data_IF_446005742577
#
_entry.id   IF_446005742577
#
_cell.length_a   1.000
_cell.length_b   1.000
_cell.length_c   1.000
_cell.angle_alpha   90.00
_cell.angle_beta   90.00
_cell.angle_gamma   90.00
#
_symmetry.space_group_name_H-M   'P 1'
#
loop_
_entity.id
_entity.type
_entity.pdbx_description
1 polymer ?
#
# COMPACT_ATOMS: atom_id res chain seq x y z
N UNK A 1 -16.78 22.10 -1.62
CA UNK A 1 -15.82 21.33 -1.76
C UNK A 1 -15.92 20.10 -0.78
N UNK A 2 -16.55 18.98 -1.46
CA UNK A 2 -17.08 18.04 -0.78
C UNK A 2 -16.17 16.81 0.09
N UNK A 3 -15.40 17.20 1.22
CA UNK A 3 -15.18 16.53 1.98
C UNK A 3 -15.80 14.77 2.42
N UNK A 4 -14.89 13.43 1.92
CA UNK A 4 -15.60 12.45 2.04
C UNK A 4 -15.11 11.76 3.54
N UNK A 5 -15.78 12.20 4.42
CA UNK A 5 -15.65 11.58 5.94
C UNK A 5 -14.94 10.31 6.10
N UNK A 6 -13.75 10.00 7.02
CA UNK A 6 -13.14 8.86 7.15
C UNK A 6 -12.89 9.15 8.96
N UNK A 7 -14.00 9.18 9.38
CA UNK A 7 -13.56 9.14 11.26
C UNK A 7 -12.93 8.24 11.53
N UNK A 8 -11.76 8.71 12.59
CA UNK A 8 -11.03 7.91 12.94
C UNK A 8 -9.51 7.60 11.79
N UNK A 9 -9.43 8.50 11.13
CA UNK A 9 -8.60 7.83 10.00
C UNK A 9 -7.09 8.73 10.38
N UNK A 10 -6.64 9.02 11.69
CA UNK A 10 -5.33 9.48 12.16
C UNK A 10 -5.20 8.03 13.16
N UNK A 11 -6.17 7.67 13.54
CA UNK A 11 -5.65 6.33 14.67
C UNK A 11 -5.63 5.30 13.61
N UNK A 12 -6.99 4.93 12.71
CA UNK A 12 -6.22 3.99 11.68
C UNK A 12 -4.79 3.99 10.96
N UNK A 13 -4.52 4.82 10.54
CA UNK A 13 -2.60 5.12 9.88
C UNK A 13 -1.69 4.70 11.43
N UNK A 14 -1.91 5.10 12.69
CA UNK A 14 -1.19 4.85 13.52
C UNK A 14 -1.73 3.15 13.97
N UNK A 15 -2.66 3.06 14.06
CA UNK A 15 -3.11 0.92 14.55
C UNK A 15 -2.63 0.20 13.23
N UNK A 16 -2.76 0.66 12.13
CA UNK A 16 -2.19 -0.07 11.13
C UNK A 16 -0.87 0.06 10.64
N UNK A 17 0.23 1.04 11.21
CA UNK A 17 1.25 1.39 11.41
C UNK A 17 1.70 0.36 12.66
N UNK A 18 1.29 0.40 13.43
CA UNK A 18 1.90 -0.36 14.56
C UNK A 18 1.76 -1.73 14.05
N UNK A 19 0.84 -2.58 13.35
CA UNK A 19 0.10 -3.68 13.52
C UNK A 19 1.06 -4.18 12.48
N UNK A 20 1.17 -3.61 11.60
CA UNK A 20 1.63 -4.24 10.21
C UNK A 20 3.65 -3.53 10.11
N UNK A 21 3.81 -2.86 11.45
CA UNK A 21 4.99 -2.38 11.60
C UNK A 21 6.16 -1.73 10.61
N UNK A 22 5.12 -1.00 10.11
CA UNK A 22 5.71 0.03 8.37
C UNK A 22 5.16 1.37 9.10
N UNK A 23 6.30 1.86 8.72
CA UNK A 23 6.10 3.78 9.24
C UNK A 23 4.65 4.36 8.72
N UNK A 24 4.10 4.93 9.30
CA UNK A 24 3.20 5.97 9.13
C UNK A 24 2.69 6.54 7.48
N UNK A 25 4.20 7.08 7.17
CA UNK A 25 4.16 7.94 5.69
C UNK A 25 3.82 6.87 4.92
N UNK A 26 4.22 5.22 5.17
CA UNK A 26 4.07 4.39 3.79
C UNK A 26 3.04 3.88 4.01
N UNK A 27 2.10 3.97 5.09
CA UNK A 27 0.58 3.34 5.67
C UNK A 27 -0.39 4.48 5.14
N UNK A 28 0.28 5.48 4.98
CA UNK A 28 -0.59 6.87 4.47
C UNK A 28 -0.17 6.91 2.98
N UNK A 29 1.01 6.75 2.17
CA UNK A 29 1.24 6.63 0.67
C UNK A 29 0.28 5.44 0.64
N UNK A 30 0.33 4.03 1.12
CA UNK A 30 -0.58 3.20 0.47
C UNK A 30 -1.93 3.79 0.75
N UNK A 31 -2.42 4.17 1.63
CA UNK A 31 -3.87 4.62 1.78
C UNK A 31 -4.56 5.27 0.46
N UNK A 32 -3.66 6.61 0.38
CA UNK A 32 -4.16 7.58 -0.86
C UNK A 32 -3.59 6.30 -2.15
N UNK A 33 -2.94 5.72 -2.29
CA UNK A 33 -3.02 4.64 -3.73
C UNK A 33 -3.98 3.96 -3.80
N UNK A 34 -4.47 2.99 -2.66
CA UNK A 34 -5.63 2.42 -2.49
C UNK A 34 -6.91 2.97 -2.59
N UNK A 35 -7.12 4.42 -2.04
CA UNK A 35 -8.49 5.51 -2.11
C UNK A 35 -8.67 5.43 -3.75
N UNK A 36 -7.81 6.07 -4.32
CA UNK A 36 -7.30 6.40 -5.87
C UNK A 36 -7.85 4.80 -6.80
N UNK A 37 -7.34 4.24 -6.23
CA UNK A 37 -7.37 2.44 -7.06
C UNK A 37 -9.46 2.64 -7.16
N UNK A 38 -9.84 2.98 -5.72
CA UNK A 38 -10.74 2.86 -5.23
C UNK A 38 -12.46 3.94 -6.13
N UNK A 39 -11.35 5.16 -6.20
CA UNK A 39 -11.82 5.98 -7.46
C UNK A 39 -11.74 5.65 -8.98
N UNK A 40 -10.87 4.85 -9.07
CA UNK A 40 -11.11 4.40 -10.65
C UNK A 40 -11.77 3.44 -11.01
N UNK A 41 -11.83 2.57 -9.81
CA UNK A 41 -13.45 1.67 -10.58
C UNK A 41 -14.36 2.31 -10.21
N UNK A 42 -14.94 3.24 -9.41
CA UNK A 42 -16.38 3.73 -9.19
C UNK A 42 -16.53 4.77 -10.74
N UNK A 43 -15.34 5.36 -11.26
CA UNK A 43 -15.56 5.86 -12.95
C UNK A 43 -15.80 4.73 -14.18
N UNK A 44 -14.74 4.08 -13.49
CA UNK A 44 -15.16 2.56 -14.44
C UNK A 44 -16.26 1.76 -13.92
N UNK A 45 -17.27 2.21 -13.18
CA UNK A 45 -18.55 1.37 -13.27
C UNK A 45 -19.68 2.34 -13.83
N UNK A 46 -19.01 3.41 -14.39
CA UNK A 46 -20.07 4.50 -15.64
C UNK A 46 -20.19 4.12 -16.29
N UNK A 47 -19.06 3.41 -16.96
CA UNK A 47 -19.11 3.05 -18.23
C UNK A 47 -18.96 1.53 -18.52
N UNK A 48 -19.77 0.66 -17.14
CA UNK A 48 -20.27 -0.43 -17.75
C UNK A 48 -21.60 -0.95 -18.81
N UNK A 49 -21.15 -1.81 -19.88
CA UNK A 49 -21.73 -2.00 -20.95
C UNK A 49 -21.75 -1.35 -21.94
N UNK A 50 -20.43 -0.64 -21.92
CA UNK A 50 -19.39 -0.07 -23.28
C UNK A 50 -18.50 -0.83 -23.60
N UNK A 51 -18.53 -0.81 -24.90
CA UNK A 51 -18.14 -2.02 -25.93
C UNK A 51 -16.51 -1.80 -25.68
N UNK A 52 -16.00 -0.62 -25.22
CA UNK A 52 -14.35 -0.52 -24.99
C UNK A 52 -14.31 -0.08 -23.93
N UNK A 53 -13.25 0.19 -22.78
CA UNK A 53 -12.89 1.09 -21.65
C UNK A 53 -12.16 2.14 -22.28
N UNK A 54 -12.88 3.47 -21.85
CA UNK A 54 -12.16 4.82 -22.35
C UNK A 54 -11.35 5.16 -21.67
N UNK A 55 -10.59 4.22 -20.36
CA UNK A 55 -9.80 4.69 -20.15
C UNK A 55 -8.42 3.90 -20.05
N UNK A 56 -7.36 4.50 -20.73
CA UNK A 56 -6.16 3.78 -20.70
C UNK A 56 -5.35 3.71 -19.61
N UNK A 57 -3.97 3.07 -19.57
CA UNK A 57 -3.50 3.25 -18.29
C UNK A 57 -3.07 4.29 -17.77
N UNK A 58 -2.91 5.49 -18.39
CA UNK A 58 -2.59 6.50 -17.71
C UNK A 58 -3.53 7.76 -17.69
N UNK A 59 -4.08 7.08 -17.67
CA UNK A 59 -5.54 8.30 -17.98
C UNK A 59 -5.85 9.07 -16.37
N UNK A 60 -5.55 8.04 -15.20
CA UNK A 60 -5.51 8.91 -13.45
C UNK A 60 -4.52 9.22 -13.30
N UNK A 61 -3.09 9.11 -14.17
CA UNK A 61 -1.44 9.87 -13.89
C UNK A 61 -2.05 11.44 -13.26
N UNK A 62 -2.84 11.63 -13.30
CA UNK A 62 -3.14 13.37 -13.41
C UNK A 62 -3.72 13.52 -11.64
N UNK A 63 -4.57 12.36 -11.06
CA UNK A 63 -5.55 12.06 -10.25
C UNK A 63 -4.49 12.17 -8.97
N UNK A 64 -4.81 12.49 -7.78
CA UNK A 64 -4.10 12.10 -6.58
C UNK A 64 -5.14 12.14 -5.78
N UNK A 65 -4.77 12.13 -4.39
CA UNK A 65 -5.85 11.75 -3.29
C UNK A 65 -5.25 13.16 -2.19
N UNK A 66 -5.84 13.28 -1.60
CA UNK A 66 -5.32 14.63 -0.61
C UNK A 66 -6.34 13.62 0.99
N UNK A 67 -5.63 13.29 1.71
CA UNK A 67 -5.75 13.19 3.23
C UNK A 67 -6.03 14.31 4.19
N UNK A 68 -6.91 14.25 4.60
CA UNK A 68 -7.09 15.37 5.79
C UNK A 68 -6.98 14.77 7.06
N UNK A 69 -6.40 14.89 7.81
CA UNK A 69 -5.77 14.37 9.20
C UNK A 69 -6.74 15.06 10.15
N UNK A 70 -6.59 16.20 10.12
CA UNK A 70 -7.56 17.16 10.88
C UNK A 70 -9.28 17.11 11.14
N UNK A 71 -9.43 17.13 9.55
CA UNK A 71 -11.36 16.72 9.20
C UNK A 71 -11.51 15.35 9.24
N UNK A 72 -10.62 14.42 9.39
CA UNK A 72 -10.85 13.22 9.07
C UNK A 72 -11.53 12.69 8.10
N UNK A 73 -11.08 13.25 6.90
CA UNK A 73 -11.50 12.76 5.56
C UNK A 73 -10.65 12.99 4.67
N UNK A 74 -11.25 12.61 3.45
CA UNK A 74 -10.18 12.18 2.21
C UNK A 74 -10.69 13.49 0.71
N UNK A 75 -9.93 13.57 -0.25
CA UNK A 75 -10.77 14.30 -1.12
C UNK A 75 -9.90 14.34 -2.74
N UNK A 76 -10.58 13.64 -3.53
CA UNK A 76 -9.41 13.23 -5.07
C UNK A 76 -9.31 14.43 -5.73
N UNK A 77 -8.25 15.09 -5.70
CA UNK A 77 -7.48 15.87 -6.25
C UNK A 77 -7.19 15.38 -8.35
N UNK A 78 -8.07 16.47 -9.16
CA UNK A 78 -6.95 16.37 -10.18
C UNK A 78 -6.10 17.80 -10.78
N UNK A 79 -5.15 17.39 -11.20
CA UNK A 79 -4.09 18.03 -11.41
C UNK A 79 -4.20 18.46 -13.42
N UNK A 80 -5.14 19.25 -13.81
CA UNK A 80 -5.29 20.23 -14.78
C UNK A 80 -4.60 20.98 -15.62
N UNK A 81 -4.48 20.69 -16.92
CA UNK A 81 -3.57 21.47 -18.01
C UNK A 81 -4.39 22.83 -18.33
N UNK A 82 -4.24 24.01 -17.87
CA UNK A 82 -5.05 25.12 -18.82
C UNK A 82 -4.69 25.34 -20.31
N UNK A 83 -5.84 25.21 -20.82
CA UNK A 83 -6.40 25.69 -22.30
C UNK A 83 -7.06 26.41 -22.71
N UNK A 84 -6.91 27.38 -23.74
CA UNK A 84 -8.26 27.85 -24.40
C UNK A 84 -9.68 27.18 -24.76
N UNK A 85 -9.29 25.79 -25.54
CA UNK A 85 -10.42 24.67 -25.78
C UNK A 85 -10.05 23.91 -25.25
N UNK A 86 -10.94 23.31 -24.73
CA UNK A 86 -11.20 22.02 -23.38
C UNK A 86 -11.76 20.73 -24.61
N UNK A 87 -10.98 19.78 -24.18
CA UNK A 87 -10.94 18.56 -25.25
C UNK A 87 -11.37 17.59 -24.46
N UNK A 88 -10.79 18.13 -23.01
CA UNK A 88 -10.93 16.51 -21.92
C UNK A 88 -11.22 16.95 -20.62
N UNK A 89 -12.41 16.99 -19.98
CA UNK A 89 -12.89 18.06 -18.82
C UNK A 89 -11.85 17.49 -17.81
N UNK A 90 -11.58 16.16 -17.71
CA UNK A 90 -10.70 15.61 -16.45
C UNK A 90 -9.13 15.61 -16.44
N UNK A 91 -8.77 16.35 -17.86
CA UNK A 91 -7.25 16.43 -17.66
C UNK A 91 -6.94 17.87 -17.77
N UNK A 92 -8.04 19.15 -18.49
CA UNK A 92 -7.97 20.52 -19.01
C UNK A 92 -9.03 20.93 -18.04
N UNK A 93 -8.47 22.41 -18.27
CA UNK A 93 -9.36 23.31 -17.52
C UNK A 93 -9.40 24.96 -18.92
N UNK A 94 -10.49 25.20 -18.96
CA UNK A 94 -10.40 26.18 -19.67
C UNK A 94 -9.89 28.25 -18.93
N UNK A 95 -8.61 28.57 -19.73
CA UNK A 95 -8.33 29.48 -18.97
C UNK A 95 -9.16 30.63 -18.50
N UNK A 96 -10.67 30.84 -18.98
CA UNK A 96 -11.67 31.44 -18.52
C UNK A 96 -11.86 31.36 -16.87
N UNK A 97 -11.78 30.10 -16.95
CA UNK A 97 -12.38 29.24 -15.76
C UNK A 97 -11.46 29.39 -14.71
N UNK A 98 -10.45 29.16 -14.74
CA UNK A 98 -9.09 29.53 -13.89
C UNK A 98 -9.18 30.76 -13.25
N UNK A 99 -9.07 31.89 -14.50
CA UNK A 99 -8.94 33.28 -14.33
C UNK A 99 -10.22 33.87 -13.26
N UNK A 100 -11.38 33.14 -12.69
CA UNK A 100 -12.26 34.15 -11.92
C UNK A 100 -11.99 33.55 -10.91
N UNK A 101 -10.81 32.59 -10.61
CA UNK A 101 -10.69 32.56 -9.55
C UNK A 101 -8.99 32.80 -8.78
N UNK A 102 -8.12 32.90 -10.11
CA UNK A 102 -6.92 33.57 -9.97
C UNK A 102 -6.48 34.56 -11.03
N UNK A 103 -5.87 35.58 -11.08
CA UNK A 103 -5.89 36.50 -12.02
C UNK A 103 -4.92 36.24 -12.84
N UNK A 104 -3.90 35.61 -11.67
CA UNK A 104 -2.20 35.38 -12.56
C UNK A 104 -2.09 34.22 -13.25
N UNK A 105 -3.14 33.28 -13.73
CA UNK A 105 -3.23 32.11 -14.43
C UNK A 105 -2.94 32.15 -16.00
N UNK A 106 -1.73 31.40 -16.47
CA UNK A 106 -1.59 31.33 -17.91
C UNK A 106 -1.85 30.03 -18.45
N UNK A 107 -1.89 30.43 -20.01
CA UNK A 107 -2.23 28.54 -20.55
C UNK A 107 -0.57 27.94 -20.97
N UNK A 108 -1.10 26.71 -20.25
CA UNK A 108 -0.19 25.57 -20.30
C UNK A 108 0.23 25.40 -18.83
N UNK A 109 -0.17 26.27 -17.78
CA UNK A 109 0.11 26.19 -16.28
C UNK A 109 -0.92 24.66 -16.27
N UNK A 110 -0.10 24.21 -14.80
CA UNK A 110 -1.04 22.89 -13.93
C UNK A 110 -2.20 23.58 -12.64
N UNK A 111 -2.93 23.39 -12.95
CA UNK A 111 -3.64 23.49 -11.77
C UNK A 111 -4.71 22.41 -11.24
N UNK A 112 -4.71 22.74 -9.37
CA UNK A 112 -4.70 21.32 -8.77
C UNK A 112 -6.28 21.39 -8.07
N UNK A 113 -7.30 20.56 -9.00
CA UNK A 113 -8.63 20.84 -8.36
C UNK A 113 -9.45 19.74 -7.95
N UNK A 114 -10.58 20.09 -6.71
CA UNK A 114 -10.85 19.37 -6.13
C UNK A 114 -12.07 18.33 -6.99
N UNK A 115 -11.86 17.01 -7.34
CA UNK A 115 -13.10 16.42 -8.24
C UNK A 115 -13.64 15.16 -7.66
N UNK A 116 -14.07 15.15 -6.34
CA UNK A 116 -14.39 14.67 -5.11
C UNK A 116 -15.89 14.03 -5.68
N UNK A 117 -16.55 13.29 -6.07
CA UNK A 117 -17.79 12.63 -6.31
C UNK A 117 -18.71 12.98 -4.73
N UNK A 118 -20.13 13.48 -5.19
CA UNK A 118 -20.83 14.14 -4.15
C UNK A 118 -21.89 12.68 -3.63
N UNK A 119 -21.74 11.56 -4.65
CA UNK A 119 -22.78 10.77 -4.47
C UNK A 119 -22.37 9.97 -3.33
N UNK A 120 -23.58 9.49 -2.34
CA UNK A 120 -23.17 8.04 -0.96
C UNK A 120 -22.80 6.86 -1.97
N UNK A 121 -22.84 6.65 -3.35
CA UNK A 121 -22.52 5.02 -4.00
C UNK A 121 -21.17 5.42 -3.96
N UNK A 122 -20.28 6.54 -4.05
CA UNK A 122 -18.58 6.74 -4.31
C UNK A 122 -18.19 6.01 -3.02
N UNK A 123 -18.52 6.96 -1.91
CA UNK A 123 -17.93 6.30 -0.99
C UNK A 123 -17.76 4.56 -0.46
N UNK A 124 -19.24 4.18 -0.68
CA UNK A 124 -19.25 2.75 -0.40
C UNK A 124 -18.15 1.66 -1.50
N UNK A 125 -18.51 2.13 -2.89
CA UNK A 125 -17.84 1.54 -3.87
C UNK A 125 -16.16 1.17 -3.46
N UNK A 126 -16.01 2.44 -3.38
CA UNK A 126 -14.47 2.88 -3.19
C UNK A 126 -14.34 2.53 -1.99
N UNK A 127 -14.63 2.31 -0.53
CA UNK A 127 -14.54 1.53 0.55
C UNK A 127 -14.08 0.07 0.48
N UNK A 128 -14.91 -0.41 -0.29
CA UNK A 128 -14.41 -1.98 -0.65
C UNK A 128 -13.38 -2.22 -1.51
N UNK A 129 -12.90 -1.74 -2.13
CA UNK A 129 -12.08 -1.61 -3.48
C UNK A 129 -10.67 -1.01 -2.41
N UNK A 130 -10.66 0.28 -2.28
CA UNK A 130 -9.65 0.90 -1.28
C UNK A 130 -9.28 -0.21 -0.22
N UNK A 131 -10.07 -1.10 0.55
CA UNK A 131 -9.91 -2.40 1.26
C UNK A 131 -8.98 -3.32 1.27
N UNK A 132 -8.99 -3.67 -0.22
CA UNK A 132 -8.70 -4.70 -0.64
C UNK A 132 -7.09 -4.33 -1.23
N UNK A 133 -7.11 -2.80 -1.77
CA UNK A 133 -5.97 -2.70 -2.88
C UNK A 133 -5.29 -2.11 -1.59
N UNK A 134 -5.55 -1.35 -0.26
CA UNK A 134 -4.47 -1.45 1.07
C UNK A 134 -4.32 -2.51 1.42
N UNK A 135 -4.73 -3.44 1.58
CA UNK A 135 -3.92 -5.00 2.13
C UNK A 135 -2.96 -5.22 1.39
N UNK A 136 -3.26 -5.24 0.50
CA UNK A 136 -2.25 -6.05 -0.86
C UNK A 136 -0.87 -4.99 -0.76
N UNK A 137 -1.30 -3.63 -0.73
CA UNK A 137 -0.21 -2.32 -0.76
C UNK A 137 0.87 -2.52 0.23
N UNK A 138 0.25 -2.78 1.65
CA UNK A 138 0.81 -3.06 2.70
C UNK A 138 1.44 -4.31 2.84
N UNK A 139 0.85 -5.62 2.30
CA UNK A 139 1.80 -6.65 2.31
C UNK A 139 3.20 -5.77 0.98
N UNK A 140 2.90 -5.65 0.08
CA UNK A 140 4.17 -5.41 -0.87
C UNK A 140 5.18 -4.52 -0.46
N UNK A 141 4.86 -3.37 0.35
CA UNK A 141 5.61 -2.85 1.11
C UNK A 141 6.63 -3.12 2.52
N UNK A 142 5.41 -3.64 2.89
CA UNK A 142 6.50 -4.84 4.41
C UNK A 142 7.39 -6.08 3.79
N UNK A 143 6.90 -6.51 2.55
CA UNK A 143 7.77 -7.59 1.45
C UNK A 143 8.90 -6.47 1.04
N UNK A 144 8.73 -5.93 0.62
CA UNK A 144 9.81 -5.25 -0.26
C UNK A 144 11.17 -4.81 1.02
N UNK A 145 10.21 -3.76 2.12
CA UNK A 145 11.27 -3.64 3.43
C UNK A 145 11.79 -4.93 4.22
N UNK A 146 11.67 -6.04 4.05
CA UNK A 146 12.11 -7.10 4.44
C UNK A 146 13.54 -7.70 3.48
N UNK A 147 12.87 -7.60 2.09
CA UNK A 147 13.48 -8.04 1.02
C UNK A 147 15.17 -7.07 1.03
N UNK A 148 14.52 -5.86 0.97
CA UNK A 148 15.99 -5.10 0.92
C UNK A 148 16.85 -4.87 2.61
N UNK A 149 16.07 -5.62 4.23
CA UNK A 149 17.30 -5.76 5.04
C UNK A 149 17.70 -6.67 4.79
N UNK A 150 17.32 -7.74 4.47
CA UNK A 150 18.13 -9.05 4.39
C UNK A 150 19.06 -9.06 2.84
N UNK A 151 18.45 -8.56 1.61
CA UNK A 151 19.59 -8.16 0.72
C UNK A 151 21.03 -7.89 1.17
N UNK A 152 21.19 -6.92 2.28
CA UNK A 152 22.55 -6.24 2.49
C UNK A 152 23.11 -6.98 3.41
N UNK A 153 22.44 -8.40 4.43
CA UNK A 153 23.39 -9.03 4.75
C UNK A 153 24.70 -9.75 4.22
N UNK A 154 25.60 -9.35 4.76
CA UNK A 154 27.19 -10.37 4.19
C UNK A 154 27.15 -11.44 4.73
N UNK A 155 26.74 -12.07 5.30
CA UNK A 155 26.48 -13.52 5.79
C UNK A 155 24.98 -13.74 6.43
N UNK A 156 24.81 -14.80 5.43
CA UNK A 156 22.97 -15.04 5.56
C UNK A 156 22.82 -15.86 7.04
N UNK A 157 23.69 -16.11 7.89
CA UNK A 157 24.00 -16.42 9.50
C UNK A 157 22.79 -15.41 10.18
N UNK A 158 21.62 -16.04 10.58
CA UNK A 158 20.67 -14.86 11.25
C UNK A 158 20.66 -16.07 13.00
N UNK A 159 20.44 -15.34 13.60
CA UNK A 159 19.80 -15.50 15.39
C UNK A 159 17.86 -15.77 15.10
N UNK A 160 17.61 -17.29 15.38
CA UNK A 160 15.81 -17.24 15.25
C UNK A 160 15.50 -18.29 16.39
N UNK A 161 14.77 -17.61 16.83
CA UNK A 161 13.59 -18.40 18.20
C UNK A 161 12.52 -19.18 17.33
N UNK A 162 12.43 -20.53 18.40
CA UNK A 162 11.16 -20.70 17.59
C UNK A 162 9.75 -20.41 18.62
N UNK A 163 8.84 -19.95 17.51
CA UNK A 163 7.42 -19.78 17.70
C UNK A 163 6.33 -20.49 17.95
N UNK A 164 6.08 -21.72 16.50
CA UNK A 164 5.63 -22.33 16.65
C UNK A 164 5.59 -23.48 15.87
N UNK A 165 4.58 -24.72 15.78
CA UNK A 165 5.45 -25.82 14.89
C UNK A 165 3.57 -26.35 14.19
N UNK A 166 4.22 -25.69 12.88
CA UNK A 166 3.29 -26.28 11.79
C UNK A 166 3.42 -27.82 11.28
N UNK A 167 2.58 -28.29 10.68
CA UNK A 167 2.32 -30.09 10.04
C UNK A 167 3.85 -30.59 9.35
N UNK A 168 4.67 -29.43 8.62
CA UNK A 168 5.53 -29.90 8.07
C UNK A 168 6.91 -29.16 8.39
N UNK A 169 6.60 -28.06 9.28
CA UNK A 169 8.15 -27.14 9.61
C UNK A 169 8.17 -26.38 10.96
N UNK A 170 8.86 -25.94 11.42
CA UNK A 170 9.16 -24.93 12.33
C UNK A 170 9.33 -23.29 11.78
N UNK A 171 8.20 -23.18 12.64
CA UNK A 171 8.11 -21.17 12.59
C UNK A 171 9.10 -20.61 13.59
N UNK A 172 10.04 -20.06 13.07
CA UNK A 172 10.91 -19.03 13.48
C UNK A 172 10.97 -17.50 13.91
N UNK A 173 10.58 -16.59 14.56
CA UNK A 173 11.34 -15.46 14.54
C UNK A 173 12.85 -15.42 14.51
N UNK A 174 13.15 -14.20 13.42
CA UNK A 174 14.09 -14.24 13.11
C UNK A 174 14.79 -13.17 12.84
N UNK A 175 15.83 -12.61 13.88
CA UNK A 175 16.40 -10.86 14.03
C UNK A 175 17.82 -10.92 13.25
N UNK A 176 17.38 -10.09 12.30
CA UNK A 176 18.75 -9.30 11.49
C UNK A 176 19.37 -8.22 12.52
N UNK A 177 19.59 -8.75 13.79
CA UNK A 177 20.15 -7.54 14.84
C UNK A 177 20.47 -6.06 14.25
N UNK A 178 19.66 -5.67 13.69
CA UNK A 178 19.89 -4.08 13.17
C UNK A 178 18.86 -3.30 13.77
N UNK A 179 18.41 -3.76 15.36
CA UNK A 179 17.35 -3.32 15.56
C UNK A 179 15.97 -3.12 15.23
N UNK A 180 15.59 -3.92 14.03
CA UNK A 180 13.98 -3.90 13.47
C UNK A 180 13.38 -5.01 13.68
N UNK A 181 11.66 -4.92 13.88
CA UNK A 181 11.15 -5.81 14.41
C UNK A 181 11.40 -7.54 13.83
N UNK A 182 11.56 -8.83 15.02
CA UNK A 182 11.21 -9.77 14.33
C UNK A 182 10.57 -10.22 13.40
N UNK A 183 10.88 -11.13 12.45
CA UNK A 183 10.08 -11.54 11.05
C UNK A 183 10.03 -13.02 11.27
N UNK A 184 8.85 -12.82 10.54
CA UNK A 184 8.30 -14.54 10.81
C UNK A 184 9.44 -15.48 9.61
N UNK A 185 9.88 -16.78 9.76
CA UNK A 185 10.75 -17.50 9.15
C UNK A 185 10.23 -18.95 9.10
N UNK A 186 10.00 -19.79 8.16
CA UNK A 186 10.05 -20.97 8.15
C UNK A 186 11.13 -21.86 8.28
N UNK A 187 11.56 -22.99 8.87
CA UNK A 187 12.48 -23.87 8.62
C UNK A 187 11.78 -25.08 8.12
N UNK A 188 11.72 -25.50 6.95
CA UNK A 188 11.00 -26.85 6.44
C UNK A 188 12.03 -28.09 7.09
N UNK A 189 10.78 -28.91 7.46
CA UNK A 189 11.54 -30.06 8.10
C UNK A 189 12.80 -30.68 7.11
N UNK A 190 12.63 -30.70 6.15
CA UNK A 190 14.01 -31.28 5.10
C UNK A 190 15.34 -30.34 5.51
N UNK A 191 15.13 -29.49 5.86
CA UNK A 191 16.10 -28.35 6.38
C UNK A 191 16.70 -28.48 7.88
N UNK A 192 15.68 -29.47 8.73
CA UNK A 192 16.59 -28.96 9.60
C UNK A 192 17.63 -30.31 10.44
N UNK A 193 18.20 -29.96 10.89
CA UNK A 193 18.96 -31.05 11.66
C UNK A 193 19.00 -31.91 12.44
N UNK A 194 18.31 -33.45 12.11
CA UNK A 194 18.22 -34.67 12.34
C UNK A 194 18.27 -34.69 14.43
N UNK A 195 19.49 -33.82 14.74
CA UNK A 195 19.66 -34.52 16.16
C UNK A 195 19.31 -32.99 17.24
N UNK A 196 18.45 -31.95 16.45
CA UNK A 196 18.42 -30.86 16.78
C UNK A 196 17.01 -30.86 17.97
N UNK A 197 17.12 -30.52 19.05
CA UNK A 197 15.84 -30.44 19.71
C UNK A 197 15.00 -29.15 19.48
N UNK A 198 14.00 -29.05 18.75
CA UNK A 198 13.34 -27.82 18.76
C UNK A 198 12.40 -27.78 20.04
N UNK A 199 12.32 -26.91 20.50
CA UNK A 199 11.52 -26.55 21.70
C UNK A 199 11.08 -25.10 21.16
N UNK A 200 9.98 -24.39 21.61
CA UNK A 200 8.86 -23.45 21.83
C UNK A 200 10.33 -22.63 22.65
N UNK A 201 10.24 -21.14 22.16
CA UNK A 201 11.51 -20.52 22.82
C UNK A 201 12.68 -21.04 22.08
N UNK A 202 13.22 -21.98 22.07
CA UNK A 202 14.42 -22.14 21.71
C UNK A 202 14.75 -21.51 20.75
N UNK A 203 16.50 -21.06 20.64
CA UNK A 203 16.78 -19.76 19.98
C UNK A 203 17.89 -21.10 19.04
N UNK A 204 18.18 -20.59 17.95
CA UNK A 204 19.27 -21.41 17.19
C UNK A 204 19.85 -20.35 16.35
N UNK A 205 21.11 -20.65 15.47
CA UNK A 205 21.94 -19.81 14.33
C UNK A 205 21.40 -20.59 13.27
N UNK A 206 20.68 -19.83 12.42
CA UNK A 206 20.17 -20.12 10.77
C UNK A 206 20.70 -19.78 9.63
N UNK A 207 20.60 -20.31 8.67
CA UNK A 207 20.86 -19.72 7.25
C UNK A 207 19.74 -19.49 6.71
N UNK A 208 19.52 -18.22 5.90
CA UNK A 208 18.92 -17.47 4.96
C UNK A 208 18.84 -18.02 3.67
N UNK A 209 17.88 -18.51 3.15
CA UNK A 209 18.04 -19.46 2.07
C UNK A 209 17.32 -18.28 0.78
N UNK A 210 16.17 -18.23 1.07
CA UNK A 210 15.35 -17.26 0.56
C UNK A 210 14.31 -16.09 0.96
N UNK A 211 13.73 -15.25 0.70
CA UNK A 211 12.90 -14.25 0.84
C UNK A 211 11.59 -14.51 -0.10
N UNK A 212 10.34 -14.92 0.46
CA UNK A 212 9.02 -15.84 -0.23
C UNK A 212 8.08 -14.97 -0.03
N UNK A 213 7.18 -15.10 -1.06
CA UNK A 213 5.40 -14.23 -0.26
C UNK A 213 4.92 -15.72 -0.90
N UNK A 214 3.86 -15.50 0.96
CA UNK A 214 2.69 -16.62 1.16
C UNK A 214 1.55 -15.87 0.73
N UNK A 215 0.69 -15.73 -0.42
CA UNK A 215 -0.70 -15.13 -0.69
C UNK A 215 -1.46 -15.08 0.76
N UNK A 216 -1.28 -16.39 1.82
CA UNK A 216 -2.49 -15.81 2.62
C UNK A 216 -1.60 -15.77 4.18
N UNK A 217 -0.21 -15.05 4.58
CA UNK A 217 0.82 -15.35 5.46
C UNK A 217 1.91 -13.86 5.38
N UNK A 218 2.00 -13.38 4.16
CA UNK A 218 2.74 -12.30 3.97
C UNK A 218 4.05 -12.96 3.61
N UNK A 219 5.05 -11.97 3.61
CA UNK A 219 6.09 -11.97 3.11
C UNK A 219 6.81 -13.44 4.18
N UNK A 220 7.27 -13.83 4.07
CA UNK A 220 8.20 -15.30 4.80
C UNK A 220 9.75 -15.67 4.25
N UNK A 221 10.50 -15.96 5.51
CA UNK A 221 11.52 -16.28 5.48
C UNK A 221 11.86 -17.74 4.78
N UNK A 222 12.57 -17.94 4.23
CA UNK A 222 13.29 -19.88 4.46
C UNK A 222 14.43 -19.95 4.47
N UNK A 223 14.51 -20.22 6.11
CA UNK A 223 16.08 -20.91 6.95
C UNK A 223 16.28 -21.99 6.69
N UNK A 224 17.15 -22.26 6.58
CA UNK A 224 18.23 -23.95 7.38
C UNK A 224 18.92 -23.65 7.84
N UNK A 225 18.90 -25.40 8.54
CA UNK A 225 20.22 -25.81 9.31
C UNK A 225 21.07 -26.53 9.03
N UNK A 226 20.55 -26.85 7.88
CA UNK A 226 21.71 -28.45 6.98
C UNK A 226 22.57 -28.12 6.18
#
# INVERSE_FOLDING_TARGET
MALVMLPGLSALIEDISEEKKLPANVVEAALREALLKGYERYRRTLYIGISEDPFDEEYFSNFDVGLDLDEEGYRVLASKIIVEEVESEDHQIGLADVQQVTDDAQLGDTVVLDVTPEKDDFGRMAAATTKQVLAQKLREHQRRMIQEEFADLEDPVLTARVIRFERQSVIMAVSSGLGRPEVEAELPRRDQLPNDNYRANATFKVFLKEVSEIARRGPQLFISRA
#
